data_IF_514899550885
#
_entry.id   IF_514899550885
#
_cell.length_a   1.000
_cell.length_b   1.000
_cell.length_c   1.000
_cell.angle_alpha   90.00
_cell.angle_beta   90.00
_cell.angle_gamma   90.00
#
_symmetry.space_group_name_H-M   'P 1'
#
loop_
_entity.id
_entity.type
_entity.pdbx_description
1 polymer ?
#
# COMPACT_ATOMS: atom_id res chain seq x y z
N UNK A 1 20.37 8.26 1.93
CA UNK A 1 21.27 7.23 1.08
C UNK A 1 20.34 6.87 0.00
N UNK A 2 20.60 6.15 -0.82
CA UNK A 2 19.75 6.10 -1.72
C UNK A 2 19.98 4.38 -1.80
N UNK A 3 18.72 3.97 -1.83
CA UNK A 3 18.19 2.48 -1.35
C UNK A 3 19.18 1.83 -3.08
N UNK A 4 20.24 0.96 -2.52
CA UNK A 4 21.45 0.57 -2.90
C UNK A 4 20.46 -0.88 -4.05
N UNK A 5 19.25 -0.88 -3.91
CA UNK A 5 18.22 -1.76 -4.85
C UNK A 5 17.55 -1.26 -6.06
N UNK A 6 17.51 -2.71 -6.71
CA UNK A 6 17.06 -2.02 -8.19
C UNK A 6 14.99 -1.66 -8.31
N UNK A 7 15.39 -1.18 -9.06
CA UNK A 7 13.64 -1.29 -9.63
C UNK A 7 12.82 -2.76 -9.26
N UNK A 8 13.34 -3.18 -10.40
CA UNK A 8 12.69 -5.00 -10.37
C UNK A 8 13.03 -5.56 -8.94
N UNK A 9 13.97 -5.17 -8.07
CA UNK A 9 14.30 -6.04 -6.77
C UNK A 9 12.90 -5.03 -5.63
N UNK A 10 12.70 -3.83 -5.91
CA UNK A 10 11.58 -3.37 -4.81
C UNK A 10 10.52 -3.62 -5.34
N UNK A 11 9.77 -4.01 -6.77
CA UNK A 11 8.89 -4.47 -7.38
C UNK A 11 8.25 -5.65 -6.55
N UNK A 12 9.46 -6.58 -6.98
CA UNK A 12 9.63 -7.86 -6.69
C UNK A 12 9.14 -8.05 -5.08
N UNK A 13 9.75 -7.06 -4.32
CA UNK A 13 9.55 -7.14 -2.50
C UNK A 13 8.11 -7.04 -2.22
N UNK A 14 7.53 -5.94 -2.91
CA UNK A 14 6.27 -5.14 -2.87
C UNK A 14 5.39 -6.07 -3.36
N UNK A 15 5.36 -7.18 -4.89
CA UNK A 15 4.29 -8.47 -5.10
C UNK A 15 4.52 -9.07 -3.77
N UNK A 16 5.36 -9.70 -3.23
CA UNK A 16 6.08 -10.55 -2.58
C UNK A 16 5.44 -10.09 -1.10
N UNK A 17 5.67 -9.11 -0.48
CA UNK A 17 5.00 -8.11 0.65
C UNK A 17 3.56 -8.29 1.05
N UNK A 18 3.18 -7.41 -0.30
CA UNK A 18 1.53 -7.75 -0.14
C UNK A 18 0.42 -8.41 0.60
N UNK A 19 0.53 -10.08 -0.03
CA UNK A 19 0.06 -11.10 -0.23
C UNK A 19 0.07 -11.64 1.63
N UNK A 20 1.66 -11.18 2.18
CA UNK A 20 2.06 -11.91 3.07
C UNK A 20 1.93 -10.84 4.38
N UNK A 21 1.18 -9.50 3.93
CA UNK A 21 0.79 -8.41 5.27
C UNK A 21 -0.59 -8.66 5.50
N UNK A 22 -1.46 -9.35 4.14
CA UNK A 22 -3.04 -9.74 4.33
C UNK A 22 -3.31 -10.89 5.07
N UNK A 23 -2.03 -11.94 4.95
CA UNK A 23 -2.17 -12.76 5.25
C UNK A 23 -1.83 -13.16 6.96
N UNK A 24 -0.80 -12.09 7.20
CA UNK A 24 -0.86 -12.18 8.66
C UNK A 24 -1.34 -11.04 9.41
N UNK A 25 -2.40 -10.78 8.82
CA UNK A 25 -3.81 -9.89 9.79
C UNK A 25 -4.50 -10.39 9.68
N UNK A 26 -4.85 -11.54 8.98
CA UNK A 26 -5.81 -12.86 9.26
C UNK A 26 -5.67 -14.06 10.34
N UNK A 27 -4.37 -14.10 10.28
CA UNK A 27 -3.99 -15.10 11.15
C UNK A 27 -3.73 -14.28 12.97
N UNK A 28 -3.22 -13.25 12.75
CA UNK A 28 -3.21 -12.27 14.11
C UNK A 28 -4.25 -12.17 14.52
N UNK A 29 -5.72 -11.75 13.43
CA UNK A 29 -6.66 -11.05 14.05
C UNK A 29 -6.98 -9.31 14.16
N UNK A 30 -8.39 -8.93 13.36
CA UNK A 30 -8.54 -7.43 13.15
C UNK A 30 -7.92 -6.62 14.61
N UNK A 31 -7.78 -7.36 15.84
CA UNK A 31 -7.90 -6.63 17.05
C UNK A 31 -6.69 -6.35 17.33
N UNK A 32 -5.58 -7.06 16.89
CA UNK A 32 -3.74 -7.40 17.48
C UNK A 32 -3.82 -6.27 17.39
N UNK A 33 -2.84 -5.16 18.73
CA UNK A 33 -2.02 -4.30 18.34
C UNK A 33 -0.97 -4.64 17.45
N UNK A 34 -0.61 -3.18 17.06
CA UNK A 34 0.26 -3.39 16.40
C UNK A 34 1.65 -2.87 16.91
N UNK A 35 2.75 -3.88 17.45
CA UNK A 35 3.86 -3.40 18.40
C UNK A 35 4.99 -2.00 18.60
N UNK A 36 4.87 -1.88 16.68
CA UNK A 36 5.84 -0.24 16.23
C UNK A 36 5.05 0.75 16.65
N UNK A 37 3.68 0.27 16.40
CA UNK A 37 2.69 1.54 16.57
C UNK A 37 1.11 0.98 17.20
N UNK A 38 1.93 1.36 18.65
CA UNK A 38 0.73 0.63 20.12
C UNK A 38 -0.97 1.47 19.81
N UNK A 39 -1.13 2.75 19.01
CA UNK A 39 -2.48 2.97 18.77
C UNK A 39 -3.46 2.49 18.02
N UNK A 40 -2.09 1.85 16.79
CA UNK A 40 -3.02 0.76 15.66
C UNK A 40 -3.35 -0.18 16.11
N UNK A 41 -4.18 -1.30 15.63
CA UNK A 41 -4.49 -2.77 15.65
C UNK A 41 -4.55 -3.03 14.01
N UNK A 42 -4.65 -4.47 13.70
CA UNK A 42 -4.13 -4.65 12.95
C UNK A 42 -4.80 -4.48 12.13
N UNK A 43 -6.39 -4.04 12.29
CA UNK A 43 -7.45 -3.57 11.10
C UNK A 43 -7.05 -2.09 10.64
N UNK A 44 -6.17 -1.22 11.45
CA UNK A 44 -5.86 -0.21 11.67
C UNK A 44 -4.84 0.11 10.37
N UNK A 45 -4.12 -0.92 10.44
CA UNK A 45 -2.69 -0.93 9.57
C UNK A 45 -3.18 -1.56 8.36
N UNK A 46 -3.99 -2.43 8.23
CA UNK A 46 -4.54 -3.35 6.79
C UNK A 46 -5.10 -2.17 6.08
N UNK A 47 -5.81 -0.71 6.75
CA UNK A 47 -6.61 -0.34 5.98
C UNK A 47 -6.03 1.13 5.67
N UNK A 48 -4.77 1.25 6.22
CA UNK A 48 -3.88 2.53 6.12
C UNK A 48 -3.08 1.88 4.78
N UNK A 49 -2.21 0.23 4.67
CA UNK A 49 -2.30 0.20 3.36
C UNK A 49 -2.73 0.07 2.44
N UNK A 50 -3.69 -0.03 2.46
CA UNK A 50 -5.02 -0.29 1.36
C UNK A 50 -5.00 1.11 0.74
N UNK A 51 -4.96 2.31 1.56
CA UNK A 51 -5.63 3.68 1.27
C UNK A 51 -4.19 3.80 0.68
N UNK A 52 -2.59 3.50 1.47
CA UNK A 52 -1.49 3.95 0.41
C UNK A 52 -1.12 3.57 -0.82
N UNK A 53 -2.08 2.18 -1.08
CA UNK A 53 -1.29 1.59 -1.79
C UNK A 53 -2.61 2.30 -3.62
N UNK A 54 -3.81 2.67 -3.27
CA UNK A 54 -4.23 3.36 -3.96
C UNK A 54 -4.08 4.83 -4.36
N UNK A 55 -3.52 5.32 -3.23
CA UNK A 55 -3.27 6.89 -3.10
C UNK A 55 -1.55 7.02 -3.96
N UNK A 56 -1.01 5.80 -3.73
CA UNK A 56 0.41 5.96 -4.83
C UNK A 56 -0.10 5.36 -6.24
N UNK A 57 -0.89 4.45 -6.60
CA UNK A 57 -1.55 4.43 -7.80
C UNK A 57 -2.07 5.56 -8.82
N UNK A 58 -2.88 6.41 -7.63
CA UNK A 58 -3.15 7.47 -8.60
C UNK A 58 -2.08 8.68 -8.74
N UNK A 59 -1.12 8.74 -8.06
CA UNK A 59 -0.13 9.28 -8.42
C UNK A 59 0.44 9.07 -9.91
N UNK A 60 0.51 7.74 -9.78
CA UNK A 60 1.77 7.17 -10.68
C UNK A 60 0.74 7.39 -12.28
N UNK A 61 -0.47 7.03 -11.96
CA UNK A 61 -1.70 6.95 -13.52
C UNK A 61 -1.92 8.10 -13.78
N UNK A 62 -1.92 9.44 -12.57
CA UNK A 62 -2.16 11.01 -13.03
C UNK A 62 -3.30 11.63 -12.40
N UNK A 63 -3.98 10.41 -11.53
CA UNK A 63 -5.31 11.14 -10.85
C UNK A 63 -5.25 11.61 -9.47
N UNK A 64 -6.22 12.20 -9.67
CA UNK A 64 -6.34 12.87 -8.01
C UNK A 64 -6.16 12.04 -6.28
N UNK A 65 -5.25 11.79 -6.27
CA UNK A 65 -4.76 11.39 -4.82
C UNK A 65 -5.43 11.90 -3.63
N UNK A 66 -6.45 12.95 -3.81
CA UNK A 66 -7.47 13.26 -3.05
C UNK A 66 -8.26 12.73 -3.00
N UNK A 67 -9.00 11.93 -3.73
CA UNK A 67 -10.19 11.18 -4.22
C UNK A 67 -10.05 9.62 -3.49
N UNK A 68 -8.99 9.61 -3.40
CA UNK A 68 -8.99 7.70 -2.22
C UNK A 68 -9.36 8.07 -1.01
N UNK A 69 -10.43 6.84 -0.57
CA UNK A 69 -10.71 7.18 0.63
C UNK A 69 -9.61 7.12 1.75
N UNK A 70 -9.80 7.93 3.06
CA UNK A 70 -9.14 7.47 4.23
C UNK A 70 -8.80 6.56 4.90
N UNK A 71 -8.16 6.33 5.44
CA UNK A 71 -7.82 4.87 6.39
C UNK A 71 -8.78 5.01 7.70
N UNK A 72 -9.31 6.07 8.09
CA UNK A 72 -10.88 6.07 8.82
C UNK A 72 -11.65 5.27 8.07
N UNK A 73 -12.17 5.71 6.77
CA UNK A 73 -13.49 5.55 6.08
C UNK A 73 -12.89 4.04 5.84
N UNK A 74 -11.94 3.35 5.25
CA UNK A 74 -11.46 1.98 5.01
C UNK A 74 -11.68 0.85 6.13
N UNK A 75 -11.54 1.70 7.70
CA UNK A 75 -11.69 1.06 9.37
C UNK A 75 -12.98 0.15 8.78
N UNK A 76 -14.03 0.78 8.45
CA UNK A 76 -15.48 0.69 8.28
C UNK A 76 -15.97 -0.47 7.36
N UNK A 77 -14.49 -1.00 6.23
CA UNK A 77 -15.17 -1.03 5.06
C UNK A 77 -15.93 -2.97 4.80
N UNK A 78 -16.58 -3.23 4.37
CA UNK A 78 -17.06 -4.28 4.50
C UNK A 78 -16.45 -5.92 4.52
N UNK A 79 -15.58 -5.52 3.11
CA UNK A 79 -14.41 -6.51 2.93
C UNK A 79 -13.02 -5.65 2.77
N UNK A 80 -12.56 -5.44 4.04
CA UNK A 80 -11.23 -4.78 3.77
C UNK A 80 -10.27 -5.16 3.01
N UNK A 81 -9.94 -7.04 3.76
CA UNK A 81 -9.17 -7.77 2.90
C UNK A 81 -8.96 -7.78 1.26
N UNK A 82 -10.42 -7.94 0.63
CA UNK A 82 -10.62 -7.83 -1.02
C UNK A 82 -10.51 -6.68 -1.07
N UNK A 83 -10.38 -5.33 -0.63
CA UNK A 83 -10.23 -4.01 -1.28
C UNK A 83 -8.85 -4.02 -1.04
N UNK A 84 -8.21 -4.33 0.06
CA UNK A 84 -6.64 -4.31 0.78
C UNK A 84 -6.14 -4.94 -1.22
N UNK A 85 -6.25 -6.44 -1.35
CA UNK A 85 -5.73 -7.05 -2.04
C UNK A 85 -5.88 -6.44 -3.35
N UNK A 86 -7.12 -5.88 -3.76
CA UNK A 86 -7.47 -5.31 -5.12
C UNK A 86 -6.47 -3.75 -5.13
N UNK A 87 -5.90 -3.26 -4.09
CA UNK A 87 -5.46 -2.20 -4.21
C UNK A 87 -4.05 -2.43 -4.77
N UNK A 88 -3.56 -3.78 -3.82
CA UNK A 88 -2.12 -4.14 -4.18
C UNK A 88 -1.80 -4.20 -5.64
N UNK A 89 -2.61 -5.48 -6.36
CA UNK A 89 -2.67 -5.93 -7.32
C UNK A 89 -2.69 -4.54 -8.56
N UNK A 90 -3.33 -3.52 -8.27
CA UNK A 90 -3.63 -2.34 -9.02
C UNK A 90 -2.30 -1.48 -8.59
N UNK A 91 -1.90 -1.01 -7.80
CA UNK A 91 -0.07 -0.52 -7.71
C UNK A 91 0.46 -1.24 -8.38
N UNK A 92 0.71 -3.02 -8.08
CA UNK A 92 1.90 -3.71 -8.81
C UNK A 92 1.79 -3.62 -10.23
N UNK A 93 0.67 -3.46 -11.12
CA UNK A 93 0.63 -3.53 -12.31
C UNK A 93 0.83 -2.24 -12.82
N UNK A 94 0.50 -0.96 -11.95
CA UNK A 94 0.50 0.53 -12.59
C UNK A 94 2.19 0.88 -12.42
N UNK A 95 2.76 0.37 -11.60
CA UNK A 95 4.64 0.31 -11.65
C UNK A 95 4.91 -0.67 -12.29
N UNK A 96 4.39 -1.68 -12.84
CA UNK A 96 5.06 -2.33 -14.03
C UNK A 96 4.61 -1.91 -15.42
N UNK A 97 3.71 -1.03 -15.20
CA UNK A 97 3.76 -0.32 -17.29
C UNK A 97 4.23 1.35 -16.95
N UNK A 98 4.84 1.68 -15.83
CA UNK A 98 5.50 3.05 -15.60
C UNK A 98 6.56 2.90 -16.64
N UNK A 99 6.93 4.23 -17.77
CA UNK A 99 8.08 4.31 -17.98
C UNK A 99 9.35 4.46 -17.41
N UNK A 100 10.41 4.21 -17.87
CA UNK A 100 11.45 4.95 -17.06
C UNK A 100 11.70 6.05 -16.87
N UNK A 101 10.89 6.89 -17.46
CA UNK A 101 11.21 7.98 -17.43
C UNK A 101 10.01 9.25 -16.40
N UNK A 102 8.89 8.12 -16.10
CA UNK A 102 8.03 8.81 -15.43
C UNK A 102 8.37 10.15 -14.37
N UNK A 103 7.79 11.26 -14.65
CA UNK A 103 7.81 12.15 -13.94
C UNK A 103 6.56 12.81 -12.84
N UNK A 104 6.60 12.08 -12.05
CA UNK A 104 5.42 12.52 -10.86
C UNK A 104 6.04 12.77 -9.49
N UNK A 105 4.67 13.30 -8.40
CA UNK A 105 5.30 13.44 -7.59
C UNK A 105 5.66 12.47 -6.46
N UNK A 106 7.04 12.76 -5.81
CA UNK A 106 7.19 11.52 -4.60
C UNK A 106 7.29 12.19 -3.70
N UNK A 107 6.96 11.30 -2.44
CA UNK A 107 6.87 11.05 -0.90
C UNK A 107 7.62 12.03 -0.63
N UNK A 108 8.68 10.82 -0.54
CA UNK A 108 10.02 11.37 0.05
C UNK A 108 10.91 11.44 -1.12
N UNK A 109 11.47 12.36 -1.50
CA UNK A 109 12.76 12.87 -2.03
C UNK A 109 13.93 11.90 -2.22
N UNK A 110 14.32 11.58 -0.58
CA UNK A 110 15.54 10.90 -0.31
C UNK A 110 15.58 9.50 0.01
N UNK A 111 14.49 8.82 -0.20
CA UNK A 111 14.02 7.63 0.47
C UNK A 111 14.92 6.51 0.39
#
# INVERSE_FOLDING_TARGET
MPTSLTFDHLLATLTAAGPRLAAAVREAGPTVPVPTCPAWDANALLAHQAMVHRWATAIITGTDPDDVPTQTELRGHGDLHGYYDDGHAALVAALTAATDDLDVMTFLKDA
#
